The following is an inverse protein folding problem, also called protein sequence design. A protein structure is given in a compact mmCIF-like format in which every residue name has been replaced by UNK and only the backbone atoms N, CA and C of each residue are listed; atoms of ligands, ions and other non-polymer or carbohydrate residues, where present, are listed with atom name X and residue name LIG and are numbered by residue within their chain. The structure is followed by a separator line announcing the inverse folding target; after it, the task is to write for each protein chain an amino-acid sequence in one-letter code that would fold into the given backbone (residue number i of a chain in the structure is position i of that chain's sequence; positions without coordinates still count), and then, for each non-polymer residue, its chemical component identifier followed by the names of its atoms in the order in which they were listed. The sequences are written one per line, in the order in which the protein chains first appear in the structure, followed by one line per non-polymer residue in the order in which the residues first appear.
data_IF_244612238343
#
_entry.id   IF_244612238343
#
_cell.length_a   1.000
_cell.length_b   1.000
_cell.length_c   1.000
_cell.angle_alpha   90.00
_cell.angle_beta   90.00
_cell.angle_gamma   90.00
#
_symmetry.space_group_name_H-M   'P 1'
#
loop_
_entity.id
_entity.type
_entity.pdbx_description
1 polymer ?
#
# COMPACT_ATOMS: atom_id res chain seq x y z
N UNK A 1 1.88 -5.21 11.99
CA UNK A 1 2.81 -5.33 11.35
C UNK A 1 3.17 -4.15 10.68
N UNK A 2 4.62 -3.88 9.93
CA UNK A 2 4.97 -2.88 9.44
C UNK A 2 5.33 -3.10 8.15
N UNK A 3 4.94 -2.27 7.45
CA UNK A 3 5.63 -2.47 5.78
C UNK A 3 6.20 -0.77 5.28
N UNK A 4 6.63 -1.20 3.58
CA UNK A 4 7.12 0.40 3.36
C UNK A 4 8.52 -0.20 1.68
N UNK A 5 8.69 0.78 1.59
CA UNK A 5 9.81 0.85 0.21
C UNK A 5 9.34 2.17 -0.72
N UNK A 6 9.84 1.49 -1.62
CA UNK A 6 9.64 3.05 -3.19
C UNK A 6 8.02 2.11 -3.88
N UNK A 7 8.03 3.24 -4.04
CA UNK A 7 6.43 3.46 -5.65
C UNK A 7 7.17 3.00 -6.65
N UNK A 8 6.58 2.05 -7.25
CA UNK A 8 6.79 1.48 -8.78
C UNK A 8 5.30 1.81 -9.45
N UNK A 9 4.05 1.71 -8.56
CA UNK A 9 3.11 2.21 -9.44
C UNK A 9 1.97 3.02 -8.78
N UNK A 10 1.34 3.81 -9.06
CA UNK A 10 -0.10 4.88 -8.64
C UNK A 10 -1.10 4.66 -9.60
N UNK A 11 -2.10 4.13 -8.99
CA UNK A 11 -3.17 4.30 -9.23
C UNK A 11 -4.73 4.64 -8.45
N UNK A 12 -5.58 4.90 -9.14
CA UNK A 12 -6.79 5.86 -8.64
C UNK A 12 -7.75 4.80 -9.08
N UNK A 13 -8.48 4.33 -8.45
CA UNK A 13 -9.31 3.16 -7.95
C UNK A 13 -10.81 3.87 -7.56
N UNK A 14 -11.59 3.00 -7.83
CA UNK A 14 -12.38 2.94 -7.21
C UNK A 14 -12.86 1.52 -6.37
N UNK A 15 -13.71 1.12 -5.11
CA UNK A 15 -14.03 -0.03 -4.83
C UNK A 15 -15.09 -0.80 -5.06
N UNK A 16 -15.99 -1.88 -4.88
CA UNK A 16 -16.99 -2.18 -5.13
C UNK A 16 -17.86 -1.45 -4.29
N UNK A 17 -17.79 -1.08 -3.31
CA UNK A 17 -18.07 -0.25 -1.96
C UNK A 17 -18.45 1.23 -2.55
N UNK A 18 -17.96 1.52 -4.10
CA UNK A 18 -18.02 3.00 -4.25
C UNK A 18 -17.01 3.55 -3.51
N UNK A 19 -16.41 3.75 -2.82
CA UNK A 19 -15.18 4.17 -1.89
C UNK A 19 -14.31 4.43 -3.43
N UNK A 20 -13.65 5.80 -3.25
CA UNK A 20 -12.76 6.19 -4.21
C UNK A 20 -10.82 5.69 -3.46
N UNK A 21 -10.05 5.07 -3.62
CA UNK A 21 -8.98 5.05 -3.08
C UNK A 21 -7.81 5.18 -4.37
N UNK A 22 -6.39 5.52 -3.82
CA UNK A 22 -5.31 5.24 -4.08
C UNK A 22 -4.65 4.29 -4.29
N UNK A 23 -4.20 3.61 -4.93
CA UNK A 23 -3.68 2.43 -4.60
C UNK A 23 -1.74 2.28 -4.85
N UNK A 24 -1.22 2.39 -4.07
CA UNK A 24 0.36 2.38 -4.84
C UNK A 24 0.83 1.06 -4.57
N UNK A 25 1.64 0.78 -5.54
CA UNK A 25 2.39 -0.78 -5.31
C UNK A 25 3.99 0.13 -4.80
N UNK A 26 4.16 -1.28 -3.64
CA UNK A 26 5.53 -1.04 -2.86
C UNK A 26 6.34 -1.91 -3.59
N UNK A 27 7.87 -1.61 -3.49
CA UNK A 27 8.91 -2.34 -3.70
C UNK A 27 9.64 -2.14 -2.40
N UNK A 28 10.10 -3.19 -1.42
CA UNK A 28 10.60 -3.05 -0.74
C UNK A 28 12.00 -4.24 -0.85
N UNK A 29 13.10 -3.52 -0.84
CA UNK A 29 14.78 -4.35 -1.31
C UNK A 29 14.66 -4.00 0.71
N UNK A 30 14.32 -5.44 1.20
CA UNK A 30 14.59 -5.73 2.50
C UNK A 30 16.15 -6.31 2.48
N UNK A 31 16.51 -7.21 1.43
CA UNK A 31 18.33 -7.71 1.24
C UNK A 31 18.28 -7.63 -0.03
N UNK A 32 19.61 -7.43 -0.32
CA UNK A 32 20.10 -7.97 -2.04
C UNK A 32 19.45 -8.66 -2.35
N UNK A 33 18.66 -9.10 -3.56
CA UNK A 33 18.07 -10.02 -4.16
C UNK A 33 16.77 -10.14 -3.81
N UNK A 34 16.43 -9.70 -2.75
CA UNK A 34 14.75 -10.33 -2.44
C UNK A 34 14.38 -8.89 -2.52
N UNK A 35 12.87 -8.85 -3.11
CA UNK A 35 12.18 -7.87 -2.99
C UNK A 35 10.46 -8.17 -2.75
N UNK A 36 10.19 -7.75 -1.69
CA UNK A 36 8.95 -7.80 -1.12
C UNK A 36 7.98 -6.66 -2.16
N UNK A 37 7.06 -7.21 -2.80
CA UNK A 37 5.86 -6.26 -2.87
C UNK A 37 4.89 -6.32 -2.58
N UNK A 38 4.00 -5.16 -2.28
CA UNK A 38 2.88 -4.63 -1.27
C UNK A 38 2.21 -3.36 -2.22
N UNK A 39 0.79 -3.99 -2.15
CA UNK A 39 0.04 -2.77 -2.32
C UNK A 39 -0.53 -2.39 -1.40
N UNK A 40 -0.24 -0.61 -1.07
CA UNK A 40 -1.19 0.37 0.03
C UNK A 40 -2.23 0.86 -0.24
N UNK A 41 -3.05 1.27 0.27
CA UNK A 41 -4.21 1.83 -0.47
C UNK A 41 -4.90 2.83 0.86
N UNK A 42 -4.58 4.02 0.13
CA UNK A 42 -5.29 5.32 1.04
C UNK A 42 -6.42 5.64 0.48
N UNK A 43 -6.90 6.80 1.12
CA UNK A 43 -8.11 7.51 0.86
C UNK A 43 -7.38 8.64 -0.26
N UNK A 44 -7.82 8.61 -1.27
CA UNK A 44 -7.10 10.25 -2.08
C UNK A 44 -7.28 11.46 -1.18
N UNK A 45 -6.01 12.22 -1.27
CA UNK A 45 -5.60 13.71 -0.50
C UNK A 45 -4.87 14.76 -1.61
N UNK A 46 -5.13 15.68 -1.32
CA UNK A 46 -4.28 16.85 -2.34
C UNK A 46 -2.63 16.78 -2.33
N UNK A 47 -2.29 16.29 -1.57
CA UNK A 47 -1.04 15.70 -0.98
C UNK A 47 -0.87 14.56 -1.43
N UNK A 48 0.15 14.05 -1.93
CA UNK A 48 -0.19 12.39 -2.38
C UNK A 48 1.53 12.22 -2.93
N UNK A 49 2.45 11.19 -2.48
CA UNK A 49 3.48 10.88 -2.94
C UNK A 49 3.76 10.62 -4.01
N UNK A 50 4.83 10.48 -4.77
CA UNK A 50 5.02 10.67 -6.10
C UNK A 50 6.21 8.98 -6.45
N UNK A 51 6.07 8.49 -7.59
CA UNK A 51 6.32 7.30 -8.10
C UNK A 51 7.80 7.54 -7.58
N UNK A 52 8.77 6.62 -7.19
CA UNK A 52 9.71 6.67 -6.62
C UNK A 52 10.13 7.20 -5.31
N UNK A 53 9.43 7.91 -5.17
CA UNK A 53 9.25 8.32 -2.83
C UNK A 53 8.63 7.20 -2.24
N UNK A 54 9.43 6.98 -1.57
CA UNK A 54 9.52 6.05 -0.11
C UNK A 54 8.18 6.09 0.41
N UNK A 55 7.16 5.29 0.95
CA UNK A 55 6.12 4.78 1.90
C UNK A 55 7.00 4.29 2.91
N UNK A 56 6.16 4.44 4.32
CA UNK A 56 6.10 3.47 5.05
C UNK A 56 4.48 3.45 5.96
N UNK A 57 4.10 2.18 6.88
CA UNK A 57 2.96 1.93 7.28
C UNK A 57 3.47 0.80 8.38
N UNK A 58 2.59 1.50 9.52
CA UNK A 58 2.23 -0.12 10.42
C UNK A 58 1.18 -0.59 10.53
N UNK A 59 0.80 -0.87 11.40
CA UNK A 59 -0.67 -1.48 11.78
C UNK A 59 -1.73 -0.12 11.91
N UNK A 60 -1.44 0.44 12.06
CA UNK A 60 -2.07 1.99 12.18
C UNK A 60 -2.82 2.29 11.08
N UNK A 61 -3.80 3.00 10.94
CA UNK A 61 -4.40 3.47 9.91
C UNK A 61 -3.89 4.83 9.19
N UNK A 62 -2.24 4.68 9.54
CA UNK A 62 -1.47 6.04 8.25
C UNK A 62 -0.56 5.12 7.70
N UNK A 63 -0.61 5.57 6.85
CA UNK A 63 1.18 5.74 5.48
C UNK A 63 1.64 7.25 5.69
N UNK A 64 2.75 7.26 5.91
CA UNK A 64 3.88 8.33 6.23
C UNK A 64 4.81 8.01 4.99
N UNK A 65 4.94 9.71 4.68
CA UNK A 65 5.74 9.64 3.34
C UNK A 65 6.54 11.50 3.56
N UNK A 66 7.18 11.74 2.42
CA UNK A 66 8.15 12.88 2.89
C UNK A 66 9.29 12.72 3.49
N UNK A 67 9.79 14.14 3.28
CA UNK A 67 10.87 14.13 3.83
C UNK A 67 10.71 13.95 5.65
N UNK A 68 11.24 13.33 6.22
CA UNK A 68 11.01 12.62 7.54
C UNK A 68 9.69 12.73 8.11
N UNK A 69 9.53 11.56 7.38
CA UNK A 69 7.65 11.40 7.52
C UNK A 69 6.58 12.65 7.89
N UNK A 70 7.22 13.62 6.93
CA UNK A 70 6.43 15.14 7.43
C UNK A 70 4.72 14.97 7.04
N UNK A 71 4.34 14.05 5.83
CA UNK A 71 3.36 14.05 5.08
C UNK A 71 2.86 12.48 5.79
N UNK A 72 1.51 12.54 6.00
CA UNK A 72 0.42 11.26 6.19
C UNK A 72 -0.95 11.69 5.28
N UNK A 73 -1.14 10.20 4.69
CA UNK A 73 -2.39 9.54 4.34
C UNK A 73 -3.25 8.78 5.24
N UNK A 74 -4.49 8.78 5.53
CA UNK A 74 -5.29 7.67 5.83
C UNK A 74 -5.31 6.63 5.08
N UNK A 75 -4.64 5.30 5.37
CA UNK A 75 -4.89 4.11 5.21
C UNK A 75 -5.60 3.35 5.22
N UNK A 76 -6.37 2.73 4.05
CA UNK A 76 -7.68 1.89 3.91
C UNK A 76 -7.66 0.89 4.26
N UNK A 77 -6.34 0.02 3.73
CA UNK A 77 -5.76 -1.27 3.81
C UNK A 77 -4.57 -1.53 2.91
N UNK A 78 -3.89 -2.68 3.11
CA UNK A 78 -2.88 -3.57 2.16
C UNK A 78 -3.06 -4.57 1.96
N UNK A 79 -2.24 -5.11 1.01
CA UNK A 79 -2.01 -6.50 0.74
C UNK A 79 -0.80 -6.85 0.11
N UNK A 80 -0.14 -8.11 1.09
CA UNK A 80 1.18 -8.49 0.47
C UNK A 80 0.94 -9.29 -0.79
N UNK A 81 1.51 -9.19 -1.85
CA UNK A 81 1.48 -10.72 -2.97
C UNK A 81 2.79 -11.43 -2.84
N UNK A 82 2.20 -12.49 -1.83
CA UNK A 82 2.99 -13.52 -2.31
C UNK A 82 2.78 -14.08 -4.26
N UNK A 83 1.77 -13.77 -4.58
CA UNK A 83 1.09 -13.44 -5.80
C UNK A 83 0.14 -12.95 -5.88
N UNK A 84 -0.61 -11.60 -5.98
CA UNK A 84 -2.22 -10.80 -5.97
C UNK A 84 -3.47 -11.74 -6.50
N UNK A 85 -3.41 -12.94 -6.47
CA UNK A 85 -4.13 -14.12 -6.99
C UNK A 85 -4.83 -14.79 -6.08
N UNK A 86 -3.97 -15.12 -4.59
CA UNK A 86 -4.56 -15.83 -3.61
C UNK A 86 -5.42 -15.00 -3.00
N UNK A 87 -5.23 -13.93 -2.51
CA UNK A 87 -5.72 -13.14 -1.30
C UNK A 87 -7.31 -13.04 -1.95
N UNK A 88 -8.10 -12.35 -2.98
CA UNK A 88 -9.04 -12.56 -3.66
C UNK A 88 -10.07 -13.56 -3.93
N UNK A 89 -9.52 -15.01 -3.17
CA UNK A 89 -10.39 -16.63 -3.16
C UNK A 89 -9.73 -16.89 -1.88
N UNK A 90 -9.90 -16.66 -0.68
CA UNK A 90 -9.36 -16.52 0.86
C UNK A 90 -10.69 -16.67 1.25
N UNK A 91 -11.97 -15.35 1.29
CA UNK A 91 -12.77 -14.95 1.58
C UNK A 91 -14.28 -16.00 1.76
N UNK A 92 -14.12 -17.16 1.84
CA UNK A 92 -15.10 -18.23 2.11
C UNK A 92 -14.45 -19.38 2.64
N UNK A 93 -15.01 -19.55 4.01
CA UNK A 93 -14.96 -20.57 4.44
C UNK A 93 -14.22 -21.43 5.56
N UNK A 94 -13.61 -21.88 6.58
CA UNK A 94 -14.58 -22.84 7.08
C UNK A 94 -14.42 -22.78 8.20
N UNK A 95 -15.54 -23.27 9.04
CA UNK A 95 -16.30 -23.45 10.48
C UNK A 95 -15.93 -22.92 11.88
#
# INVERSE_FOLDING_TARGET
MSGGGNIIEKLAMTLEDGRQVVRYHVISQYRPGWFDETYVYAEPSEDEPQLGEALWWGGEQTIYFGANDSKRLTKVGYSFSPDARAALKGGEAND
#
